data_IF_693721551839
#
_entry.id   IF_693721551839
#
_cell.length_a   1.000
_cell.length_b   1.000
_cell.length_c   1.000
_cell.angle_alpha   90.00
_cell.angle_beta   90.00
_cell.angle_gamma   90.00
#
_symmetry.space_group_name_H-M   'P 1'
#
loop_
_entity.id
_entity.type
_entity.pdbx_description
1 polymer ?
#
# COMPACT_ATOMS: atom_id res chain seq x y z
N UNK A 1 -36.36 -11.22 10.29
CA UNK A 1 -35.48 -11.89 9.59
C UNK A 1 -36.04 -12.53 8.18
N UNK A 2 -37.70 -12.23 8.27
CA UNK A 2 -38.38 -13.12 7.39
C UNK A 2 -39.23 -11.57 6.84
N UNK A 3 -39.17 -12.12 5.29
CA UNK A 3 -39.49 -11.05 4.32
C UNK A 3 -40.93 -11.54 3.32
N UNK A 4 -41.49 -11.15 2.87
CA UNK A 4 -42.89 -11.74 2.23
C UNK A 4 -42.34 -12.22 0.49
N UNK A 5 -42.89 -13.28 0.24
CA UNK A 5 -42.23 -13.80 -0.91
C UNK A 5 -43.29 -13.05 -2.17
N UNK A 6 -43.13 -12.47 -3.83
CA UNK A 6 -43.44 -11.72 -4.61
C UNK A 6 -45.14 -12.12 -4.19
N UNK A 7 -45.85 -13.67 -4.23
CA UNK A 7 -47.16 -13.28 -4.09
C UNK A 7 -47.79 -13.32 -2.85
N UNK A 8 -47.06 -12.52 -1.82
CA UNK A 8 -47.41 -11.93 -0.64
C UNK A 8 -48.11 -13.00 0.79
N UNK A 9 -48.24 -13.64 0.30
CA UNK A 9 -49.09 -15.23 0.93
C UNK A 9 -47.88 -16.08 2.11
N UNK A 10 -46.40 -15.86 2.11
CA UNK A 10 -45.21 -16.55 2.90
C UNK A 10 -44.36 -15.70 3.27
N UNK A 11 -44.00 -15.77 4.48
CA UNK A 11 -42.77 -15.18 4.74
C UNK A 11 -41.75 -16.19 4.59
N UNK A 12 -40.93 -15.19 4.10
CA UNK A 12 -39.20 -16.43 3.38
C UNK A 12 -38.40 -15.53 4.40
N UNK A 13 -37.03 -16.22 4.32
CA UNK A 13 -35.92 -15.39 4.96
C UNK A 13 -34.79 -14.48 4.42
N UNK A 14 -35.13 -13.72 4.83
CA UNK A 14 -34.09 -12.59 4.06
C UNK A 14 -32.56 -13.14 3.01
N UNK A 15 -32.57 -12.81 1.99
CA UNK A 15 -31.34 -13.32 1.24
C UNK A 15 -29.81 -12.15 1.55
N UNK A 16 -28.55 -13.31 2.21
CA UNK A 16 -27.70 -12.44 2.36
C UNK A 16 -27.23 -11.79 1.15
N UNK A 17 -26.61 -10.79 1.60
CA UNK A 17 -25.47 -10.06 0.62
C UNK A 17 -24.13 -9.77 0.95
N UNK A 18 -23.43 -10.42 0.77
CA UNK A 18 -21.62 -10.03 1.08
C UNK A 18 -21.11 -10.42 -0.12
N UNK A 19 -19.61 -10.27 -0.21
CA UNK A 19 -18.74 -10.15 -1.24
C UNK A 19 -18.24 -12.01 -1.05
N UNK A 20 -19.19 -12.73 -1.74
CA UNK A 20 -18.67 -14.30 -1.38
C UNK A 20 -17.51 -14.68 -2.13
N UNK A 21 -16.60 -15.81 -2.22
CA UNK A 21 -15.34 -16.36 -2.66
C UNK A 21 -16.35 -17.45 -3.86
N UNK A 22 -17.51 -17.86 -3.55
CA UNK A 22 -17.85 -18.69 -4.23
C UNK A 22 -19.06 -18.55 -5.34
N UNK A 23 -19.47 -17.72 -5.28
CA UNK A 23 -20.74 -17.58 -5.98
C UNK A 23 -20.41 -15.99 -6.79
N UNK A 24 -19.18 -15.19 -6.37
CA UNK A 24 -19.31 -13.69 -7.14
C UNK A 24 -18.16 -13.85 -8.12
N UNK A 25 -18.44 -13.55 -9.31
CA UNK A 25 -17.27 -13.60 -10.44
C UNK A 25 -16.04 -12.35 -10.40
N UNK A 26 -16.58 -11.31 -9.59
CA UNK A 26 -15.86 -9.84 -8.75
C UNK A 26 -14.86 -10.68 -7.64
N UNK A 27 -15.14 -11.32 -6.78
CA UNK A 27 -14.22 -12.12 -5.89
C UNK A 27 -13.26 -12.84 -6.23
N UNK A 28 -13.99 -13.70 -7.75
CA UNK A 28 -12.71 -14.61 -8.05
C UNK A 28 -11.56 -14.15 -9.37
N UNK A 29 -12.34 -12.62 -9.91
CA UNK A 29 -11.39 -11.39 -10.56
C UNK A 29 -10.33 -11.09 -9.51
N UNK A 30 -10.52 -10.40 -8.64
CA UNK A 30 -10.02 -9.70 -7.57
C UNK A 30 -8.84 -10.97 -6.79
N UNK A 31 -9.30 -11.69 -6.64
CA UNK A 31 -8.38 -13.01 -5.86
C UNK A 31 -7.40 -13.35 -6.91
N UNK A 32 -7.66 -13.55 -8.39
CA UNK A 32 -6.95 -13.57 -9.52
C UNK A 32 -5.60 -12.81 -9.48
N UNK A 33 -6.09 -11.12 -9.85
CA UNK A 33 -5.25 -10.27 -9.80
C UNK A 33 -4.58 -10.20 -8.55
N UNK A 34 -4.96 -10.40 -7.18
CA UNK A 34 -3.95 -10.45 -5.83
C UNK A 34 -3.06 -11.26 -6.12
N UNK A 35 -3.68 -12.48 -6.53
CA UNK A 35 -2.10 -13.65 -6.75
C UNK A 35 -1.60 -13.29 -7.81
N UNK A 36 -1.54 -12.91 -8.66
CA UNK A 36 -0.99 -12.45 -9.98
C UNK A 36 0.48 -11.05 -9.72
N UNK A 37 0.16 -10.30 -8.90
CA UNK A 37 0.76 -9.49 -9.01
C UNK A 37 1.66 -9.22 -7.59
N UNK A 38 0.72 -10.29 -7.01
CA UNK A 38 1.85 -11.23 -5.36
C UNK A 38 2.90 -12.42 -6.37
N UNK A 39 2.63 -13.12 -6.99
CA UNK A 39 3.63 -13.89 -7.43
C UNK A 39 4.59 -13.21 -8.21
N UNK A 40 4.24 -11.68 -9.13
CA UNK A 40 5.43 -11.23 -9.69
C UNK A 40 6.30 -10.43 -8.39
N UNK A 41 5.62 -10.08 -7.51
CA UNK A 41 6.12 -9.53 -6.51
C UNK A 41 7.27 -10.50 -5.55
N UNK A 42 7.19 -11.63 -5.50
CA UNK A 42 7.69 -12.69 -5.28
C UNK A 42 8.94 -12.73 -6.23
N UNK A 43 8.84 -13.01 -7.92
CA UNK A 43 9.19 -13.31 -8.86
C UNK A 43 10.65 -12.33 -8.76
N UNK A 44 10.27 -10.66 -8.57
CA UNK A 44 11.22 -9.37 -8.02
C UNK A 44 11.81 -9.65 -7.10
N UNK A 45 11.56 -10.42 -6.04
CA UNK A 45 12.06 -10.91 -4.42
C UNK A 45 13.16 -11.38 -4.70
N UNK A 46 12.83 -12.36 -5.75
CA UNK A 46 14.18 -13.79 -6.31
C UNK A 46 14.73 -13.01 -6.45
N UNK A 47 14.76 -12.04 -7.51
CA UNK A 47 15.46 -11.60 -8.44
C UNK A 47 16.52 -10.17 -7.29
N UNK A 48 16.10 -9.97 -6.98
CA UNK A 48 17.08 -9.23 -5.99
C UNK A 48 17.51 -9.32 -5.04
N UNK A 49 17.22 -10.60 -4.34
CA UNK A 49 17.99 -11.60 -3.75
C UNK A 49 19.55 -12.76 -4.12
N UNK A 50 19.28 -12.58 -5.58
CA UNK A 50 19.91 -13.68 -6.14
C UNK A 50 20.83 -12.59 -6.49
N UNK A 51 20.80 -11.29 -7.19
CA UNK A 51 21.75 -10.35 -7.39
C UNK A 51 21.68 -9.37 -6.39
N UNK A 52 22.03 -9.48 -5.18
CA UNK A 52 22.30 -8.94 -3.89
C UNK A 52 23.20 -8.30 -3.61
N UNK A 53 24.38 -8.34 -4.19
CA UNK A 53 25.98 -8.12 -4.31
C UNK A 53 26.23 -7.10 -5.83
N UNK A 54 24.97 -7.06 -6.48
CA UNK A 54 25.23 -6.18 -7.57
C UNK A 54 24.99 -4.54 -7.22
N UNK A 55 26.27 -3.39 -7.48
CA UNK A 55 25.84 -2.32 -7.55
C UNK A 55 24.72 -1.48 -7.48
N UNK A 56 23.48 -1.92 -8.31
CA UNK A 56 22.45 -1.48 -8.61
C UNK A 56 21.58 -1.58 -7.45
N UNK A 57 21.45 -2.57 -6.65
CA UNK A 57 21.07 -2.82 -5.55
C UNK A 57 21.41 -2.56 -4.46
N UNK A 58 23.05 -2.43 -4.10
CA UNK A 58 23.52 -1.70 -3.20
C UNK A 58 23.65 -0.55 -3.26
N UNK A 59 23.42 0.05 -4.10
CA UNK A 59 23.19 1.58 -4.19
C UNK A 59 21.55 2.21 -3.53
N UNK A 60 20.93 1.41 -3.87
CA UNK A 60 19.11 1.36 -2.92
C UNK A 60 18.92 1.22 -2.50
N UNK A 61 19.99 0.70 -1.08
CA UNK A 61 19.52 0.78 0.56
C UNK A 61 18.77 -0.73 0.54
N UNK A 62 19.86 -1.59 0.55
CA UNK A 62 18.83 -3.04 0.72
C UNK A 62 17.72 -2.69 1.30
N UNK A 63 17.99 -2.41 2.52
CA UNK A 63 16.96 -2.67 3.87
C UNK A 63 15.42 -2.02 3.76
N UNK A 64 15.72 -0.96 2.99
CA UNK A 64 14.19 0.04 2.39
C UNK A 64 13.97 -0.77 1.24
N UNK A 65 14.15 -1.31 0.17
CA UNK A 65 13.56 -1.91 -0.84
C UNK A 65 13.36 -3.31 -0.46
N UNK A 66 13.90 -4.09 0.34
CA UNK A 66 13.18 -5.59 0.81
C UNK A 66 11.86 -4.71 1.73
N UNK A 67 12.01 -3.97 2.85
CA UNK A 67 11.10 -4.03 3.77
C UNK A 67 9.45 -3.08 2.57
N UNK A 68 9.83 -2.36 1.26
CA UNK A 68 9.05 -1.99 0.72
C UNK A 68 8.55 -3.09 0.01
N UNK A 69 9.41 -4.11 -0.95
CA UNK A 69 8.98 -5.48 -1.33
C UNK A 69 7.66 -5.98 -0.28
N UNK A 70 8.24 -6.63 0.84
CA UNK A 70 7.86 -7.00 1.73
C UNK A 70 5.86 -6.89 1.88
N UNK A 71 6.39 -5.02 2.03
CA UNK A 71 4.83 -4.59 2.47
C UNK A 71 3.93 -4.54 1.56
N UNK A 72 4.49 -4.61 0.43
CA UNK A 72 3.67 -4.71 -0.81
C UNK A 72 3.06 -5.54 -1.20
N UNK A 73 3.67 -7.22 -1.00
CA UNK A 73 3.16 -8.43 -0.86
C UNK A 73 2.22 -8.53 -0.22
N UNK A 74 2.41 -8.06 1.15
CA UNK A 74 1.40 -7.99 2.43
C UNK A 74 -0.11 -7.37 2.20
N UNK A 75 0.14 -6.54 1.09
CA UNK A 75 -0.93 -5.51 0.93
C UNK A 75 -1.43 -6.13 -0.40
N UNK A 76 -0.70 -7.03 -0.87
CA UNK A 76 -2.04 -8.07 -2.02
C UNK A 76 -2.38 -9.08 -1.55
N UNK A 77 -1.98 -9.79 -0.68
CA UNK A 77 -2.66 -10.50 0.37
C UNK A 77 -3.34 -10.14 1.20
N UNK A 78 -3.65 -8.74 1.97
CA UNK A 78 -4.42 -8.14 2.55
C UNK A 78 -5.78 -7.98 1.84
N UNK A 79 -6.30 -8.35 0.24
CA UNK A 79 -7.32 -8.46 -0.13
C UNK A 79 -7.87 -9.45 0.34
N UNK A 80 -6.85 -10.78 0.91
CA UNK A 80 -8.17 -11.92 1.26
C UNK A 80 -9.15 -11.68 2.44
N UNK A 81 -8.59 -10.85 3.17
CA UNK A 81 -9.16 -10.38 4.37
C UNK A 81 -10.82 -9.54 3.97
N UNK A 82 -10.86 -8.79 2.99
CA UNK A 82 -11.95 -8.05 2.42
C UNK A 82 -12.64 -9.29 1.93
N UNK A 83 -12.22 -10.50 1.69
CA UNK A 83 -13.00 -10.78 0.74
C UNK A 83 -14.10 -12.36 1.49
N UNK A 84 -15.13 -12.88 1.38
CA UNK A 84 -15.94 -13.70 2.44
C UNK A 84 -16.85 -12.92 2.65
N UNK A 85 -17.40 -13.99 3.82
CA UNK A 85 -18.44 -13.34 5.10
C UNK A 85 -17.73 -12.75 6.32
N UNK A 86 -18.01 -11.57 6.43
CA UNK A 86 -17.29 -10.65 7.34
C UNK A 86 -17.60 -11.53 8.64
N UNK A 87 -17.01 -11.40 9.48
CA UNK A 87 -16.67 -11.82 10.72
C UNK A 87 -16.04 -10.62 11.67
N UNK A 88 -16.31 -10.36 13.00
CA UNK A 88 -15.73 -9.87 13.89
C UNK A 88 -14.19 -9.51 13.87
N UNK A 89 -13.52 -11.12 13.88
CA UNK A 89 -11.71 -10.78 14.11
C UNK A 89 -11.34 -10.27 12.28
N UNK A 90 -12.02 -10.97 11.21
CA UNK A 90 -11.90 -10.06 9.91
C UNK A 90 -12.33 -8.73 9.70
N UNK A 91 -13.32 -7.77 10.08
CA UNK A 91 -13.40 -6.36 10.02
C UNK A 91 -12.66 -6.16 11.07
N UNK A 92 -12.24 -6.00 12.32
CA UNK A 92 -10.77 -5.97 13.24
C UNK A 92 -9.70 -5.92 12.00
N UNK A 93 -8.86 -7.04 11.60
CA UNK A 93 -8.01 -7.38 10.71
C UNK A 93 -7.59 -6.27 9.07
N UNK A 94 -9.02 -5.97 8.90
CA UNK A 94 -8.91 -5.31 7.22
C UNK A 94 -8.45 -4.42 7.67
N UNK A 95 -8.75 -3.42 8.18
CA UNK A 95 -8.29 -2.02 7.81
C UNK A 95 -6.85 -1.59 8.56
N UNK A 96 -6.66 -2.24 9.61
CA UNK A 96 -5.66 -2.58 10.77
C UNK A 96 -4.38 -3.06 9.49
N UNK A 97 -4.67 -4.41 8.88
CA UNK A 97 -3.96 -4.71 7.94
C UNK A 97 -2.97 -3.78 7.24
N UNK A 98 -4.41 -3.37 6.24
CA UNK A 98 -3.69 -2.69 5.03
C UNK A 98 -3.50 -1.40 5.68
N UNK A 99 -3.65 -0.64 6.73
CA UNK A 99 -2.93 0.79 7.11
C UNK A 99 -1.71 0.89 8.06
N UNK A 100 -1.45 -0.33 8.52
CA UNK A 100 0.04 -0.30 8.66
C UNK A 100 0.89 -0.83 7.58
N UNK A 101 0.62 -2.05 7.11
CA UNK A 101 1.30 -2.38 5.60
C UNK A 101 1.69 -0.97 4.42
N UNK A 102 0.34 -0.09 4.40
CA UNK A 102 0.96 0.63 3.67
C UNK A 102 1.44 1.87 4.35
N UNK A 103 1.58 2.10 5.75
CA UNK A 103 2.47 3.05 6.57
C UNK A 103 3.50 2.58 6.23
N UNK A 104 3.97 1.51 6.44
CA UNK A 104 5.33 1.03 6.00
C UNK A 104 6.08 1.00 4.90
N UNK A 105 5.14 0.88 3.49
CA UNK A 105 5.61 1.11 2.37
C UNK A 105 5.57 2.60 1.85
N UNK A 106 4.67 3.76 2.54
CA UNK A 106 5.12 4.82 2.19
C UNK A 106 6.03 5.77 2.94
N UNK A 107 6.36 4.87 4.32
CA UNK A 107 6.90 5.54 5.27
C UNK A 107 8.64 4.92 4.57
N UNK A 108 8.71 4.09 3.76
CA UNK A 108 9.98 3.32 2.84
C UNK A 108 10.42 4.31 2.13
N UNK A 109 9.12 4.86 1.12
CA UNK A 109 9.51 5.62 0.21
C UNK A 109 9.79 6.91 1.07
N UNK A 110 9.28 7.38 1.88
CA UNK A 110 9.37 8.42 2.33
C UNK A 110 11.12 8.74 2.76
N UNK A 111 11.54 7.24 3.57
CA UNK A 111 12.94 7.79 4.11
C UNK A 111 14.04 7.35 3.13
N UNK A 112 13.43 6.76 1.32
CA UNK A 112 14.00 7.02 0.52
C UNK A 112 14.07 7.93 -0.03
N UNK A 113 13.35 8.86 -0.25
CA UNK A 113 13.35 10.17 -0.87
C UNK A 113 13.90 10.94 0.23
N UNK A 114 13.77 10.97 1.14
CA UNK A 114 14.63 11.75 2.46
C UNK A 114 16.63 11.33 1.88
N UNK A 115 16.66 10.29 1.95
CA UNK A 115 18.25 9.96 1.42
C UNK A 115 19.06 9.94 0.62
N UNK A 116 17.74 10.58 -0.71
CA UNK A 116 18.50 11.34 -1.66
C UNK A 116 18.76 12.15 -1.56
N UNK A 117 17.91 13.15 -1.12
CA UNK A 117 17.80 14.32 -0.37
C UNK A 117 18.90 14.63 -0.27
N UNK A 118 19.08 14.40 1.27
CA UNK A 118 20.57 14.31 2.07
C UNK A 118 21.80 14.08 1.16
N UNK A 119 22.00 13.04 0.40
CA UNK A 119 22.92 12.60 -0.29
C UNK A 119 23.23 13.76 -1.46
N UNK A 120 22.29 14.67 -1.89
CA UNK A 120 22.85 15.57 -2.60
C UNK A 120 23.25 16.68 -2.06
N UNK A 121 22.65 16.92 -0.88
CA UNK A 121 23.43 18.00 0.31
C UNK A 121 24.09 17.72 0.64
N UNK A 122 24.96 15.99 0.49
CA UNK A 122 26.49 16.06 1.80
C UNK A 122 27.49 15.78 0.67
N UNK A 123 26.73 16.33 -0.74
CA UNK A 123 28.12 16.81 -1.71
C UNK A 123 29.39 17.49 -1.22
N UNK A 124 28.36 18.96 -0.56
CA UNK A 124 29.31 19.54 0.12
C UNK A 124 30.28 19.43 0.56
N UNK A 125 31.50 19.44 1.07
CA UNK A 125 32.91 19.16 1.71
C UNK A 125 32.22 19.76 3.48
N UNK A 126 32.14 19.16 4.48
CA UNK A 126 33.32 19.57 5.45
C UNK A 126 31.93 19.43 6.11
N UNK A 127 30.46 18.74 6.05
CA UNK A 127 29.34 18.50 6.45
C UNK A 127 29.13 16.71 7.62
N UNK A 128 28.83 17.34 8.69
CA UNK A 128 28.82 16.17 9.87
C UNK A 128 27.51 15.47 9.77
N UNK A 129 26.75 15.58 8.34
CA UNK A 129 25.47 14.88 8.13
C UNK A 129 25.88 13.03 7.27
N UNK A 130 27.51 13.25 7.06
CA UNK A 130 28.25 11.89 6.34
C UNK A 130 28.05 10.84 7.30
N UNK A 131 27.87 11.03 8.70
CA UNK A 131 28.19 9.90 9.35
C UNK A 131 26.64 9.45 9.56
N UNK A 132 25.42 10.39 9.74
CA UNK A 132 24.25 9.98 9.42
C UNK A 132 23.44 9.25 8.12
N UNK A 133 24.35 9.24 7.79
CA UNK A 133 23.64 8.96 5.66
C UNK A 133 23.86 7.61 5.97
N UNK A 134 23.95 6.97 7.38
CA UNK A 134 24.17 5.17 7.06
C UNK A 134 22.56 4.68 7.20
N UNK A 135 22.77 3.57 7.30
CA UNK A 135 21.63 2.43 7.43
C UNK A 135 20.21 3.38 8.63
N UNK A 136 21.00 3.60 9.39
CA UNK A 136 20.60 4.65 10.69
C UNK A 136 19.22 5.13 10.70
N UNK A 137 19.22 6.35 9.69
CA UNK A 137 18.61 7.29 9.63
C UNK A 137 17.38 6.69 8.60
N UNK A 138 17.34 6.01 7.57
CA UNK A 138 16.11 5.62 6.66
C UNK A 138 15.33 4.69 7.60
N UNK A 139 15.93 3.47 8.36
CA UNK A 139 15.47 2.69 9.72
C UNK A 139 14.55 3.28 10.63
N UNK A 140 15.80 4.66 11.11
CA UNK A 140 14.70 5.42 12.00
C UNK A 140 13.16 6.35 11.28
N UNK A 141 13.60 6.80 10.46
CA UNK A 141 12.50 7.16 9.62
C UNK A 141 10.97 6.58 9.71
N UNK A 142 11.53 4.64 9.09
CA UNK A 142 9.77 3.85 9.05
C UNK A 142 9.71 3.40 10.17
N UNK A 143 10.56 3.45 11.14
CA UNK A 143 10.09 2.75 12.51
C UNK A 143 9.31 3.71 13.35
N UNK A 144 9.65 5.58 12.94
CA UNK A 144 9.60 5.99 13.60
C UNK A 144 7.39 6.75 13.27
N UNK A 145 7.46 6.50 11.68
CA UNK A 145 6.17 6.78 11.10
C UNK A 145 5.31 5.40 10.88
N UNK A 146 5.77 4.60 10.59
CA UNK A 146 5.41 3.33 11.45
C UNK A 146 4.36 3.18 12.62
N UNK A 147 5.69 3.61 13.44
CA UNK A 147 4.82 3.43 15.29
C UNK A 147 4.09 4.77 15.49
N UNK A 148 3.23 5.35 14.99
CA UNK A 148 2.34 6.47 14.97
C UNK A 148 1.02 5.76 14.42
N UNK A 149 1.02 4.64 13.30
CA UNK A 149 0.12 4.20 12.51
C UNK A 149 -0.06 3.13 13.73
N UNK A 150 0.21 1.85 14.38
CA UNK A 150 0.11 1.16 14.88
C UNK A 150 -0.25 1.73 16.08
N UNK A 151 -0.15 2.87 16.74
CA UNK A 151 -0.55 3.83 18.28
C UNK A 151 -1.71 4.13 17.21
N UNK A 152 -2.05 4.23 16.47
CA UNK A 152 -3.34 4.80 16.17
C UNK A 152 -4.42 3.38 15.91
N UNK A 153 -3.79 2.99 15.34
CA UNK A 153 -4.80 1.21 15.22
C UNK A 153 -4.53 1.04 16.57
N UNK A 154 -4.26 0.68 17.44
CA UNK A 154 -4.13 0.19 18.79
C UNK A 154 -5.48 0.47 19.44
N UNK A 155 -5.22 1.76 19.85
CA UNK A 155 -6.00 2.56 20.08
C UNK A 155 -7.81 2.56 19.97
N UNK A 156 -7.76 2.85 18.65
CA UNK A 156 -8.98 2.47 17.94
C UNK A 156 -9.44 0.73 18.16
N UNK A 157 -9.14 0.02 18.03
CA UNK A 157 -9.02 -0.94 18.62
C UNK A 157 -9.69 -1.31 20.36
N UNK A 158 -8.90 -0.54 21.16
CA UNK A 158 -9.22 -0.92 22.69
C UNK A 158 -10.21 0.02 22.70
N UNK A 159 -10.82 1.64 22.14
CA UNK A 159 -11.67 2.13 22.36
C UNK A 159 -13.04 1.68 21.69
N UNK A 160 -13.13 1.26 20.18
CA UNK A 160 -14.31 1.31 19.67
C UNK A 160 -14.23 0.35 18.59
N UNK A 161 -13.40 -1.40 18.72
CA UNK A 161 -13.36 -2.11 17.65
C UNK A 161 -14.47 -2.48 16.47
N UNK A 162 -13.62 -2.39 15.34
CA UNK A 162 -15.21 -2.71 14.19
C UNK A 162 -15.36 -4.31 14.37
N UNK A 163 -16.20 -4.37 14.08
CA UNK A 163 -17.52 -5.42 14.47
C UNK A 163 -18.56 -5.59 13.36
N UNK A 164 -18.44 -6.75 13.20
CA UNK A 164 -19.89 -7.67 11.98
C UNK A 164 -21.09 -6.77 12.22
N UNK A 165 -21.62 -6.27 10.91
CA UNK A 165 -23.02 -5.58 11.06
C UNK A 165 -24.42 -6.08 10.60
N UNK A 166 -24.95 -6.28 10.39
CA UNK A 166 -26.09 -7.14 9.81
C UNK A 166 -27.09 -5.83 9.30
N UNK A 167 -27.17 -5.23 8.43
CA UNK A 167 -27.95 -4.43 7.82
C UNK A 167 -28.72 -4.61 7.16
N UNK A 168 -30.54 -4.44 7.55
CA UNK A 168 -31.77 -4.90 7.54
C UNK A 168 -32.35 -3.63 6.45
N UNK A 169 -32.12 -3.05 6.53
CA UNK A 169 -32.50 -1.28 6.00
C UNK A 169 -32.40 -1.18 4.97
N UNK A 170 -30.99 -1.33 4.24
CA UNK A 170 -30.47 -0.94 3.02
C UNK A 170 -31.50 -1.52 1.99
N UNK A 171 -31.89 -2.61 1.93
CA UNK A 171 -32.37 -3.35 0.85
C UNK A 171 -33.49 -4.03 1.10
N UNK A 172 -34.81 -4.14 0.89
CA UNK A 172 -35.98 -4.23 1.62
C UNK A 172 -35.95 -6.13 0.57
N UNK A 173 -35.86 -7.03 1.78
CA UNK A 173 -35.68 -8.53 1.20
C UNK A 173 -34.35 -8.81 1.60
N UNK A 174 -33.35 -8.08 1.56
CA UNK A 174 -31.79 -8.56 1.63
C UNK A 174 -31.26 -8.34 3.31
N UNK A 175 -30.56 -8.97 3.61
CA UNK A 175 -29.45 -8.51 5.10
C UNK A 175 -28.55 -8.68 4.42
N UNK A 176 -27.66 -7.21 4.36
CA UNK A 176 -26.17 -7.08 3.99
C UNK A 176 -25.45 -7.32 5.01
N UNK A 177 -24.46 -8.10 5.11
CA UNK A 177 -23.60 -8.76 6.15
C UNK A 177 -21.92 -7.17 5.90
N UNK A 178 -22.24 -6.55 6.60
CA UNK A 178 -20.86 -5.64 6.18
C UNK A 178 -20.01 -5.72 7.81
N UNK A 179 -19.21 -4.95 7.45
CA UNK A 179 -18.23 -4.27 8.83
C UNK A 179 -18.54 -3.55 9.41
N UNK A 180 -19.05 -2.96 10.74
CA UNK A 180 -19.19 -1.35 11.20
C UNK A 180 -17.80 -0.71 11.54
N UNK A 181 -17.24 0.18 11.48
CA UNK A 181 -16.01 0.88 11.64
C UNK A 181 -15.74 1.03 13.39
N UNK A 182 -17.32 0.97 14.12
CA UNK A 182 -17.48 1.06 15.39
C UNK A 182 -16.90 2.97 16.00
N UNK A 183 -16.19 3.09 15.38
CA UNK A 183 -15.67 4.68 15.64
C UNK A 183 -15.19 5.21 14.10
N UNK A 184 -16.05 6.30 13.56
CA UNK A 184 -16.07 7.01 12.63
C UNK A 184 -14.68 7.85 12.81
N UNK A 185 -14.49 8.34 14.10
CA UNK A 185 -12.71 9.45 14.71
C UNK A 185 -11.79 8.15 14.34
N UNK A 186 -11.95 6.72 14.55
CA UNK A 186 -10.79 5.76 14.44
C UNK A 186 -10.72 5.72 13.13
N UNK A 187 -11.88 5.05 12.35
CA UNK A 187 -11.10 4.81 10.74
C UNK A 187 -10.92 6.21 10.07
N UNK A 188 -11.51 7.52 10.56
CA UNK A 188 -10.89 8.78 9.65
C UNK A 188 -9.38 9.48 10.48
N UNK A 189 -9.05 8.87 11.39
CA UNK A 189 -7.45 8.91 11.94
C UNK A 189 -6.52 8.04 11.42
N UNK A 190 -6.93 6.89 11.02
CA UNK A 190 -6.39 5.91 10.35
C UNK A 190 -5.76 6.51 8.60
N UNK A 191 -6.80 6.70 8.16
CA UNK A 191 -7.06 7.01 6.61
C UNK A 191 -6.65 8.79 6.87
N UNK A 192 -6.64 9.18 7.61
CA UNK A 192 -6.22 10.94 7.63
C UNK A 192 -4.64 10.58 7.59
N UNK A 193 -3.63 9.97 9.02
CA UNK A 193 -2.86 9.66 9.04
C UNK A 193 -1.70 9.09 7.84
N UNK A 194 -2.61 8.01 7.17
CA UNK A 194 -2.12 7.62 5.84
C UNK A 194 -1.52 8.78 4.43
N UNK A 195 -2.82 9.32 4.79
CA UNK A 195 -2.96 10.38 3.74
C UNK A 195 -2.01 11.95 3.91
N UNK A 196 -1.80 12.15 4.72
CA UNK A 196 -1.20 13.19 5.67
C UNK A 196 0.82 12.11 5.24
N UNK A 197 0.86 10.71 5.50
CA UNK A 197 2.39 10.65 5.13
C UNK A 197 2.43 10.46 4.03
N UNK A 198 1.57 10.50 2.83
CA UNK A 198 1.21 10.26 1.69
C UNK A 198 1.98 11.72 0.91
N UNK A 199 0.81 12.46 1.40
CA UNK A 199 1.34 13.94 1.02
C UNK A 199 2.81 14.47 1.42
N UNK A 200 2.98 14.37 2.37
CA UNK A 200 4.43 14.56 2.75
C UNK A 200 5.63 13.95 1.52
N UNK A 201 4.96 12.70 1.67
CA UNK A 201 6.00 11.85 0.91
C UNK A 201 6.20 12.30 -0.78
N UNK A 202 5.02 12.78 -0.82
CA UNK A 202 4.97 13.32 -2.90
C UNK A 202 5.40 14.29 -2.11
N UNK A 203 5.29 15.63 -1.82
CA UNK A 203 5.77 16.78 -1.57
C UNK A 203 7.30 16.51 -1.78
N UNK A 204 8.37 15.75 -1.20
CA UNK A 204 9.37 15.73 -0.60
C UNK A 204 9.53 15.10 -2.58
N UNK A 205 9.60 13.76 -2.61
CA UNK A 205 9.50 13.22 -4.04
C UNK A 205 9.41 14.07 -4.92
N UNK A 206 8.59 15.13 -5.42
CA UNK A 206 8.58 16.03 -6.15
C UNK A 206 9.40 17.11 -6.02
N UNK A 207 9.49 17.43 -5.25
CA UNK A 207 11.32 18.42 -4.98
C UNK A 207 12.04 17.70 -5.37
N UNK A 208 12.50 16.35 -5.16
CA UNK A 208 13.73 15.98 -5.54
C UNK A 208 13.93 15.04 -6.75
N UNK A 209 12.83 15.74 -7.76
CA UNK A 209 12.94 15.08 -9.40
C UNK A 209 13.73 15.76 -10.00
N UNK A 210 14.28 16.95 -9.62
CA UNK A 210 15.15 17.95 -10.13
C UNK A 210 16.61 17.87 -9.72
N UNK A 211 16.93 16.89 -8.56
CA UNK A 211 17.95 16.35 -8.74
C UNK A 211 18.48 15.70 -9.98
N UNK A 212 20.09 15.71 -10.41
CA UNK A 212 20.50 15.09 -11.37
C UNK A 212 20.97 13.31 -10.43
N UNK A 213 19.89 12.89 -10.09
CA UNK A 213 20.32 10.91 -9.67
C UNK A 213 20.71 10.47 -11.05
N UNK A 214 21.52 9.31 -10.84
CA UNK A 214 22.12 8.37 -11.77
C UNK A 214 21.27 7.75 -12.61
N UNK A 215 19.83 7.06 -12.00
CA UNK A 215 18.75 6.46 -13.10
C UNK A 215 17.74 6.99 -13.03
N UNK A 216 17.42 8.70 -13.25
CA UNK A 216 15.82 8.99 -12.80
C UNK A 216 15.25 8.53 -11.83
N UNK A 217 15.93 7.91 -10.36
CA UNK A 217 14.86 6.92 -9.40
C UNK A 217 14.43 7.97 -8.68
N UNK A 218 14.50 9.40 -8.65
CA UNK A 218 13.56 9.85 -8.10
C UNK A 218 12.70 10.44 -9.03
N UNK A 219 12.37 10.45 -10.23
CA UNK A 219 11.29 10.35 -11.18
C UNK A 219 10.24 9.31 -11.21
N UNK A 220 10.60 8.25 -10.86
CA UNK A 220 9.79 7.00 -10.69
C UNK A 220 9.36 7.26 -9.48
N UNK A 221 10.01 7.09 -8.13
CA UNK A 221 9.66 7.82 -7.10
C UNK A 221 8.47 8.69 -7.02
N UNK A 222 8.70 9.50 -7.51
CA UNK A 222 7.61 10.91 -7.94
C UNK A 222 6.47 10.39 -8.72
N UNK A 223 6.37 9.99 -9.83
CA UNK A 223 5.44 8.73 -10.34
C UNK A 223 4.36 7.78 -9.62
N UNK A 224 5.42 7.35 -8.68
CA UNK A 224 4.74 6.18 -8.17
C UNK A 224 4.01 6.87 -7.01
N UNK A 225 4.34 8.14 -6.48
CA UNK A 225 3.82 8.54 -5.35
C UNK A 225 2.36 9.38 -5.70
N UNK A 226 2.84 9.90 -6.75
CA UNK A 226 1.65 10.83 -7.49
C UNK A 226 0.56 9.80 -7.67
N UNK A 227 0.71 8.62 -8.26
CA UNK A 227 -0.47 7.28 -8.57
C UNK A 227 -0.78 6.97 -7.33
N UNK A 228 -0.14 6.72 -5.96
CA UNK A 228 -0.97 6.60 -4.86
C UNK A 228 -1.93 7.70 -4.90
N UNK A 229 -1.22 9.10 -4.58
CA UNK A 229 -2.19 9.73 -4.27
C UNK A 229 -3.73 9.69 -5.00
N UNK A 230 -3.46 10.28 -6.33
CA UNK A 230 -4.37 10.26 -7.09
C UNK A 230 -5.37 8.62 -6.76
N UNK A 231 -4.95 7.60 -6.83
CA UNK A 231 -6.19 6.57 -6.12
C UNK A 231 -6.81 6.78 -5.04
N UNK A 232 -5.69 7.36 -3.92
CA UNK A 232 -6.86 7.50 -2.75
C UNK A 232 -7.75 9.00 -2.57
N UNK A 233 -7.51 10.12 -3.44
CA UNK A 233 -8.22 10.73 -3.42
C UNK A 233 -9.75 10.56 -4.50
N UNK A 234 -9.42 9.80 -5.64
CA UNK A 234 -10.26 9.44 -6.39
C UNK A 234 -11.56 8.06 -5.49
N UNK A 235 -10.44 7.32 -4.35
CA UNK A 235 -11.52 6.42 -3.77
C UNK A 235 -12.41 7.21 -2.77
N UNK A 236 -12.70 8.20 -2.00
CA UNK A 236 -12.96 9.15 -1.04
C UNK A 236 -14.69 9.41 -2.30
N UNK A 237 -14.42 10.18 -3.26
CA UNK A 237 -15.76 10.29 -3.67
C UNK A 237 -16.85 8.71 -3.86
N UNK A 238 -15.62 7.80 -4.59
CA UNK A 238 -16.22 6.78 -4.99
C UNK A 238 -16.98 5.65 -3.59
N UNK A 239 -16.33 5.66 -2.13
CA UNK A 239 -16.36 5.00 -1.12
C UNK A 239 -18.05 6.06 -0.40
N UNK A 240 -17.76 6.96 -0.43
CA UNK A 240 -19.08 7.71 -0.27
C UNK A 240 -20.20 7.41 -1.10
N UNK A 241 -20.26 7.03 -2.13
CA UNK A 241 -21.11 6.81 -3.87
C UNK A 241 -21.21 5.54 -3.26
N UNK A 242 -20.75 4.55 -3.14
CA UNK A 242 -21.07 3.37 -3.19
C UNK A 242 -21.67 2.92 -1.59
N UNK A 243 -22.69 1.56 -1.81
CA UNK A 243 -23.23 0.96 -0.69
C UNK A 243 -23.09 -0.84 -0.21
N UNK A 244 -22.66 -1.31 0.56
CA UNK A 244 -23.17 -2.81 1.02
C UNK A 244 -21.01 -3.59 -0.07
N UNK A 245 -21.72 -4.54 -0.68
CA UNK A 245 -20.67 -5.21 -1.50
C UNK A 245 -19.63 -4.27 -2.08
N UNK A 246 -20.19 -3.37 -2.78
CA UNK A 246 -19.66 -2.49 -3.90
C UNK A 246 -18.79 -1.72 -3.56
N UNK A 247 -18.68 -0.94 -2.16
CA UNK A 247 -17.85 -0.26 -0.80
C UNK A 247 -16.60 -0.95 -1.07
N UNK A 248 -16.77 -2.50 -0.80
CA UNK A 248 -15.81 -3.25 -0.68
C UNK A 248 -14.60 -3.43 -1.73
N UNK A 249 -15.33 -3.54 -2.72
CA UNK A 249 -14.64 -3.58 -4.10
C UNK A 249 -14.02 -2.38 -4.35
N UNK A 250 -14.25 -1.03 -4.12
CA UNK A 250 -13.90 0.29 -4.42
C UNK A 250 -12.58 0.23 -3.34
N UNK A 251 -12.75 -0.42 -1.80
CA UNK A 251 -10.92 -0.91 -0.83
C UNK A 251 -10.33 -1.55 -1.58
N UNK A 252 -10.54 -2.58 -2.17
CA UNK A 252 -9.71 -3.31 -2.74
C UNK A 252 -8.93 -3.21 -4.52
N UNK A 253 -10.16 -2.43 -5.01
CA UNK A 253 -9.73 -1.38 -5.94
C UNK A 253 -8.44 -0.96 -5.94
N UNK A 254 -8.19 0.30 -4.64
CA UNK A 254 -7.72 1.06 -4.55
C UNK A 254 -6.53 0.18 -3.85
N UNK A 255 -5.98 -0.60 -3.05
CA UNK A 255 -5.17 -1.73 -2.58
C UNK A 255 -4.62 -1.88 -3.86
N UNK A 256 -4.95 -2.50 -4.93
CA UNK A 256 -4.14 -3.52 -5.74
C UNK A 256 -3.97 -2.11 -6.82
N UNK A 257 -4.50 -1.66 -7.06
CA UNK A 257 -4.19 -0.25 -7.45
C UNK A 257 -2.94 0.35 -7.44
N UNK A 258 -2.90 1.15 -6.14
CA UNK A 258 -1.74 1.51 -5.47
C UNK A 258 -0.58 0.55 -5.45
N UNK A 259 -0.98 -0.61 -4.60
CA UNK A 259 0.26 -1.72 -4.32
C UNK A 259 1.33 -2.06 -5.77
N UNK A 260 0.00 -1.61 -7.33
CA UNK A 260 0.72 -2.49 -8.35
C UNK A 260 1.59 -1.14 -8.92
N UNK A 261 1.01 0.28 -8.90
CA UNK A 261 1.36 1.22 -8.96
C UNK A 261 3.06 1.07 -8.46
N UNK A 262 3.13 1.37 -7.26
CA UNK A 262 4.34 0.62 -6.60
C UNK A 262 5.29 -0.33 -6.90
N UNK A 263 4.95 -1.37 -7.03
CA UNK A 263 5.72 -2.44 -7.86
C UNK A 263 6.13 -2.25 -9.02
N UNK A 264 5.35 -1.72 -9.88
CA UNK A 264 5.96 -1.57 -11.21
C UNK A 264 6.71 -0.17 -11.58
N UNK A 265 6.53 0.82 -10.55
CA UNK A 265 7.30 2.43 -10.85
C UNK A 265 8.60 2.06 -10.26
N UNK A 266 8.43 1.35 -9.13
CA UNK A 266 9.88 1.33 -8.52
C UNK A 266 10.83 0.15 -8.85
N UNK A 267 10.16 -1.01 -8.80
CA UNK A 267 11.08 -2.29 -9.04
C UNK A 267 10.98 -3.02 -10.40
N UNK A 268 10.39 -2.36 -11.16
CA UNK A 268 10.45 -3.27 -12.43
C UNK A 268 11.24 -2.43 -13.77
N UNK A 269 11.81 -0.90 -13.86
CA UNK A 269 12.58 -0.52 -14.07
C UNK A 269 13.85 -1.14 -13.87
N UNK A 270 14.19 -1.41 -12.38
CA UNK A 270 15.31 -2.23 -11.75
C UNK A 270 15.45 -3.58 -12.12
N UNK A 271 14.80 -4.35 -12.23
CA UNK A 271 14.18 -5.86 -12.92
C UNK A 271 14.83 -5.91 -13.54
N UNK A 272 14.64 -4.44 -14.81
CA UNK A 272 14.89 -4.64 -16.20
C UNK A 272 16.35 -4.53 -16.52
N UNK A 273 16.96 -2.95 -15.64
CA UNK A 273 18.48 -3.09 -16.05
C UNK A 273 18.95 -4.15 -15.09
N UNK A 274 18.43 -4.83 -14.41
CA UNK A 274 19.61 -6.11 -13.59
C UNK A 274 19.59 -7.40 -15.00
N UNK A 275 18.51 -7.43 -15.64
CA UNK A 275 18.41 -8.76 -15.97
C UNK A 275 18.49 -8.66 -17.31
N UNK A 276 18.60 -7.05 -18.29
CA UNK A 276 18.50 -7.34 -19.68
C UNK A 276 19.44 -5.92 -20.19
N UNK A 277 20.31 -5.28 -19.04
CA UNK A 277 21.03 -4.18 -19.57
C UNK A 277 21.93 -4.14 -18.11
N UNK A 278 23.15 -5.39 -18.11
CA UNK A 278 23.87 -6.18 -17.28
C UNK A 278 24.91 -5.07 -17.38
N UNK A 279 25.41 -4.38 -18.67
CA UNK A 279 26.25 -3.39 -19.02
C UNK A 279 26.08 -1.96 -17.83
N UNK A 280 24.73 -1.60 -17.68
CA UNK A 280 24.62 0.09 -16.93
C UNK A 280 24.60 -0.47 -15.10
N UNK A 281 24.97 -2.31 -14.81
CA UNK A 281 25.07 -2.46 -13.57
C UNK A 281 26.30 -2.42 -12.74
N UNK A 282 27.49 -1.34 -13.39
CA UNK A 282 28.76 -1.03 -13.31
C UNK A 282 29.05 0.45 -12.31
N UNK A 283 29.70 -0.26 -11.64
CA UNK A 283 30.14 1.28 -10.36
C UNK A 283 30.46 2.37 -10.95
N UNK A 284 30.80 2.37 -12.42
CA UNK A 284 31.39 3.43 -12.83
C UNK A 284 29.62 4.07 -13.72
N UNK A 285 28.68 3.44 -14.11
CA UNK A 285 27.71 3.85 -14.67
C UNK A 285 26.52 4.52 -13.54
N UNK A 286 26.67 3.74 -12.32
CA UNK A 286 25.70 3.86 -10.92
C UNK A 286 26.00 4.89 -10.49
N UNK A 287 27.62 5.64 -9.96
CA UNK A 287 27.85 6.57 -9.73
C UNK A 287 28.18 7.81 -10.35
N UNK A 288 27.90 7.72 -11.46
CA UNK A 288 28.10 9.02 -12.59
C UNK A 288 29.51 8.38 -13.37
N UNK A 289 29.26 8.80 -14.19
CA UNK A 289 30.61 9.15 -14.93
C UNK A 289 31.27 10.78 -14.18
N UNK A 290 32.04 10.65 -13.09
CA UNK A 290 32.59 12.28 -12.54
C UNK A 290 34.25 11.72 -12.00
N UNK A 291 34.59 11.53 -13.28
CA UNK A 291 35.75 10.95 -13.59
C UNK A 291 36.29 11.29 -14.67
N UNK A 292 36.03 12.85 -15.44
CA UNK A 292 37.19 13.52 -16.04
C UNK A 292 36.70 15.19 -15.81
#
# INVERSE_FOLDING_TARGET
>A
MEWPNERKNQCIGKTQDFLSYINDYISAFFSSIAIFFFLIALVIMKVFVTHIDTPIVRANNRSLSFLLLVSIKLSFLSVFLFLGRPVDITCMLRIITFGITFSIAVSSLLAKTIMVCVAFKATKPGSSWRTWMGVKLPNSVVLFCSSIQIIICMTWLAISPPFQELDLHTYPGTIIIQCNEGSAIGFYSVIGYMGLLAAVSFVLAFLARTLPDSFNEAKYITFSMLLFCSVWITMIPAYLSTKGKNTVCVEIFAILTSSAGLLTCIFLPKCYTILFRPEMNTKSHVIGNKAL
#
